data_IF_166760570301
#
_entry.id   IF_166760570301
#
_cell.length_a   1.000
_cell.length_b   1.000
_cell.length_c   1.000
_cell.angle_alpha   90.00
_cell.angle_beta   90.00
_cell.angle_gamma   90.00
#
_symmetry.space_group_name_H-M   'P 1'
#
loop_
_entity.id
_entity.type
_entity.pdbx_description
1 polymer ?
#
# COMPACT_ATOMS: atom_id res chain seq x y z
N UNK A 1 10.48 14.72 3.79
CA UNK A 1 9.72 14.51 4.45
C UNK A 1 10.27 13.83 5.89
N UNK A 2 11.10 13.93 6.60
CA UNK A 2 11.37 13.61 7.70
C UNK A 2 11.18 14.16 8.78
N UNK A 3 10.00 14.79 9.31
CA UNK A 3 9.55 15.18 10.04
C UNK A 3 8.23 14.14 10.01
N UNK A 4 7.47 13.98 9.41
CA UNK A 4 5.83 12.80 9.41
C UNK A 4 6.97 11.49 9.88
N UNK A 5 7.62 11.01 8.81
CA UNK A 5 8.49 9.84 8.98
C UNK A 5 9.06 9.55 11.06
N UNK A 6 9.41 10.39 11.32
CA UNK A 6 10.03 10.47 12.30
C UNK A 6 8.80 10.21 13.69
N UNK A 7 7.46 10.93 13.04
CA UNK A 7 6.62 10.75 13.98
C UNK A 7 5.81 9.72 13.63
N UNK A 8 5.59 8.84 11.82
CA UNK A 8 5.12 7.44 12.46
C UNK A 8 6.03 6.30 12.80
N UNK A 9 7.19 6.73 13.08
CA UNK A 9 8.04 5.69 13.52
C UNK A 9 7.77 6.02 15.52
N UNK A 10 7.77 7.34 16.13
CA UNK A 10 7.21 7.71 17.13
C UNK A 10 6.37 7.00 17.34
N UNK A 11 5.02 6.90 16.68
CA UNK A 11 4.00 6.29 16.60
C UNK A 11 3.82 4.91 16.75
N UNK A 12 4.69 3.87 15.74
CA UNK A 12 4.66 2.91 15.99
C UNK A 12 5.12 1.93 17.06
N UNK A 13 6.40 2.99 17.68
CA UNK A 13 7.42 2.60 18.74
C UNK A 13 6.32 2.55 19.62
N UNK A 14 5.25 3.44 19.95
CA UNK A 14 4.16 3.85 20.92
C UNK A 14 3.48 2.70 21.13
N UNK A 15 2.40 2.62 19.95
CA UNK A 15 1.66 2.08 19.69
C UNK A 15 1.39 0.46 19.00
N UNK A 16 2.70 0.38 18.32
CA UNK A 16 2.45 -0.76 17.52
C UNK A 16 2.40 -2.23 18.51
N UNK A 17 2.79 -2.15 19.33
CA UNK A 17 2.50 -3.66 20.30
C UNK A 17 1.22 -3.47 20.97
N UNK A 18 0.31 -2.60 21.03
CA UNK A 18 -0.79 -2.36 21.45
C UNK A 18 -1.91 -2.82 20.58
N UNK A 19 -1.69 -2.89 18.86
CA UNK A 19 -3.06 -3.32 18.11
C UNK A 19 -3.48 -2.07 17.22
N UNK A 20 -2.05 -1.30 17.23
CA UNK A 20 -2.30 -0.22 16.30
C UNK A 20 -2.61 -0.56 15.02
N UNK A 21 -3.15 0.41 14.17
CA UNK A 21 -3.83 0.08 12.42
C UNK A 21 -2.82 1.63 11.80
N UNK A 22 -2.44 1.05 10.53
CA UNK A 22 -2.16 2.39 10.23
C UNK A 22 -2.05 2.06 8.79
N UNK A 23 -2.76 3.02 8.33
CA UNK A 23 -3.26 3.28 6.93
C UNK A 23 -2.47 4.26 6.57
N UNK A 24 -1.93 3.34 5.19
CA UNK A 24 -1.14 4.80 3.96
C UNK A 24 -1.76 5.09 3.08
N UNK A 25 -2.60 5.97 2.23
CA UNK A 25 -2.18 6.07 1.30
C UNK A 25 -1.59 7.13 0.49
N UNK A 26 -1.42 6.79 -1.10
CA UNK A 26 -1.01 7.55 -2.23
C UNK A 26 0.70 8.08 -1.42
N UNK A 27 1.18 8.53 -1.55
CA UNK A 27 2.42 9.47 -1.40
C UNK A 27 2.76 9.09 0.76
N UNK A 28 1.66 9.10 1.54
CA UNK A 28 2.06 8.78 2.93
C UNK A 28 2.79 7.58 2.77
N UNK A 29 2.01 5.92 2.10
CA UNK A 29 2.88 4.96 2.10
C UNK A 29 4.51 5.19 1.98
N UNK A 30 4.93 6.17 1.43
CA UNK A 30 6.32 6.49 1.26
C UNK A 30 6.83 7.38 2.22
N UNK A 31 6.38 7.67 2.82
CA UNK A 31 6.38 8.02 4.86
C UNK A 31 6.66 7.32 5.86
N UNK A 32 5.61 6.22 5.50
CA UNK A 32 5.50 5.02 6.44
C UNK A 32 6.81 4.28 6.13
N UNK A 33 6.88 3.14 4.88
CA UNK A 33 7.28 2.84 4.53
C UNK A 33 9.13 3.21 4.37
N UNK A 34 9.49 4.53 4.05
CA UNK A 34 10.99 4.59 4.80
C UNK A 34 11.20 4.51 6.14
N UNK A 35 9.90 5.26 7.13
CA UNK A 35 9.77 4.98 8.85
C UNK A 35 10.64 3.40 8.91
N UNK A 36 9.69 2.23 8.29
CA UNK A 36 10.18 0.93 8.49
C UNK A 36 11.42 0.58 7.48
N UNK A 37 12.11 1.23 7.03
CA UNK A 37 13.66 0.90 6.54
C UNK A 37 14.19 1.46 7.27
N UNK A 38 14.41 2.62 7.58
CA UNK A 38 15.13 3.47 8.35
C UNK A 38 15.36 2.56 9.92
N UNK A 39 14.09 2.64 10.08
CA UNK A 39 13.99 1.57 11.42
C UNK A 39 14.95 0.55 11.68
N UNK A 40 14.27 -0.35 10.24
CA UNK A 40 15.39 -1.70 9.51
C UNK A 40 17.30 -1.11 9.79
N UNK A 41 17.17 -0.30 8.74
CA UNK A 41 18.74 -0.16 9.05
C UNK A 41 19.32 0.17 10.19
N UNK A 42 18.39 0.89 10.80
CA UNK A 42 19.22 1.01 12.45
C UNK A 42 19.23 -0.02 13.28
N UNK A 43 18.74 -1.27 12.73
CA UNK A 43 18.68 -2.68 13.38
C UNK A 43 17.48 -2.75 14.42
N UNK A 44 16.35 -1.66 14.64
CA UNK A 44 15.39 -1.46 15.37
C UNK A 44 14.42 -2.46 15.28
N UNK A 45 13.89 -3.76 15.89
CA UNK A 45 12.83 -4.39 15.99
C UNK A 45 12.56 -4.79 16.77
N UNK A 46 11.38 -5.34 17.30
CA UNK A 46 10.74 -5.94 17.94
C UNK A 46 9.07 -4.56 18.31
N UNK A 47 9.04 -3.91 17.40
CA UNK A 47 7.60 -2.72 17.22
C UNK A 47 7.36 -3.41 16.47
N UNK A 48 5.64 -2.98 16.38
CA UNK A 48 4.80 -3.25 15.91
C UNK A 48 4.10 -4.86 16.01
N UNK A 49 4.24 -5.43 16.48
CA UNK A 49 4.46 -6.75 16.38
C UNK A 49 2.94 -7.06 16.47
N UNK A 50 1.80 -5.86 16.86
CA UNK A 50 0.15 -6.60 16.64
C UNK A 50 -0.35 -5.40 15.77
N UNK A 51 0.76 -4.39 14.95
CA UNK A 51 0.17 -3.54 14.12
C UNK A 51 -0.51 -4.08 12.64
N UNK A 52 -1.56 -3.72 12.23
CA UNK A 52 -1.90 -4.06 10.77
C UNK A 52 -1.77 -2.34 9.87
N UNK A 53 -0.77 -3.19 8.71
CA UNK A 53 -0.93 -1.85 7.79
C UNK A 53 -1.74 -2.46 6.32
N UNK A 54 -2.60 -1.03 6.63
CA UNK A 54 -3.51 -1.06 4.74
C UNK A 54 -3.01 0.24 4.56
N UNK A 55 -2.73 -0.32 2.64
CA UNK A 55 -2.19 0.67 2.10
C UNK A 55 -2.94 0.88 0.73
N UNK A 56 -3.35 1.84 0.11
CA UNK A 56 -4.23 2.80 -0.49
C UNK A 56 -3.47 2.73 -1.51
N UNK A 57 -3.83 2.50 -2.93
CA UNK A 57 -3.26 3.33 -4.28
C UNK A 57 -1.80 3.65 -3.71
N UNK A 58 -0.59 2.84 -3.28
CA UNK A 58 0.39 3.40 -2.48
C UNK A 58 1.35 3.57 -3.80
N UNK A 59 2.64 4.83 -3.48
CA UNK A 59 3.33 5.63 -3.79
C UNK A 59 4.23 4.82 -3.67
N UNK A 60 4.65 3.62 -2.61
CA UNK A 60 6.00 2.79 -2.15
C UNK A 60 5.77 1.69 -2.69
N UNK A 61 6.59 0.62 -3.00
CA UNK A 61 6.29 -0.76 -3.56
C UNK A 61 5.42 -1.29 -1.50
N UNK A 62 4.28 -1.77 -1.45
CA UNK A 62 4.08 -3.17 -1.21
C UNK A 62 4.35 -4.02 -0.50
N UNK A 63 5.67 -4.42 -1.67
CA UNK A 63 6.51 -5.69 -1.05
C UNK A 63 7.70 -5.35 -0.38
N UNK A 64 8.31 -4.30 -0.44
CA UNK A 64 9.31 -3.52 0.50
C UNK A 64 8.75 -3.16 1.71
N UNK A 65 7.64 -2.44 1.41
CA UNK A 65 6.72 -2.29 2.97
C UNK A 65 6.81 -3.64 3.77
N UNK A 66 6.28 -4.69 3.41
CA UNK A 66 6.01 -6.14 3.98
C UNK A 66 7.37 -6.51 4.05
N UNK A 67 8.39 -6.19 3.89
CA UNK A 67 9.32 -6.85 4.02
C UNK A 67 10.50 -5.87 4.99
N UNK A 68 10.12 -4.96 5.23
CA UNK A 68 10.51 -4.03 6.26
C UNK A 68 9.74 -4.41 7.31
N UNK A 69 8.29 -4.18 7.65
CA UNK A 69 7.22 -4.66 8.27
C UNK A 69 7.62 -5.99 9.25
N UNK A 70 8.31 -6.84 8.11
CA UNK A 70 8.39 -8.56 9.05
C UNK A 70 9.81 -8.08 9.73
N UNK A 71 10.62 -7.82 9.76
CA UNK A 71 11.94 -7.32 10.15
C UNK A 71 11.69 -6.38 11.25
N UNK A 72 10.93 -5.14 11.28
CA UNK A 72 10.26 -4.44 12.73
C UNK A 72 9.88 -4.80 13.34
N UNK A 73 8.85 -5.69 13.02
CA UNK A 73 8.14 -6.73 13.99
C UNK A 73 8.47 -7.95 14.67
N UNK A 74 10.07 -8.28 14.58
CA UNK A 74 10.64 -9.52 14.93
C UNK A 74 10.21 -10.58 14.25
N UNK A 75 9.55 -10.79 13.27
CA UNK A 75 8.90 -11.61 12.16
C UNK A 75 7.29 -12.09 12.78
N UNK A 76 6.92 -11.25 13.11
CA UNK A 76 5.27 -11.35 14.04
C UNK A 76 4.36 -10.36 12.90
N UNK A 77 4.91 -9.99 11.76
CA UNK A 77 3.80 -9.27 10.69
C UNK A 77 4.41 -9.96 9.81
N UNK A 78 3.76 -10.91 8.65
CA UNK A 78 4.25 -10.98 7.87
C UNK A 78 3.79 -10.82 6.49
N UNK A 79 2.65 -10.17 6.56
CA UNK A 79 1.86 -9.24 5.35
C UNK A 79 1.93 -7.93 5.43
N UNK A 80 0.86 -7.36 4.82
CA UNK A 80 0.88 -5.98 4.74
C UNK A 80 -1.41 -6.20 3.78
N UNK A 81 -1.99 -5.07 3.86
CA UNK A 81 -3.16 -5.04 3.18
C UNK A 81 -2.93 -4.11 1.84
N UNK A 82 -3.56 -4.58 0.91
CA UNK A 82 -3.24 -3.68 -0.55
C UNK A 82 -4.64 -3.53 -1.25
N UNK A 83 -5.00 -2.29 -1.35
CA UNK A 83 -6.16 -2.10 -2.22
C UNK A 83 -4.80 -1.14 -3.30
N UNK A 84 -5.57 -1.19 -4.65
CA UNK A 84 -4.69 -0.46 -5.90
C UNK A 84 -5.73 -0.75 -7.24
N UNK A 85 -6.22 -0.08 -7.82
CA UNK A 85 -7.02 -0.10 -9.11
C UNK A 85 -5.61 0.17 -10.14
N UNK A 86 -6.10 -0.59 -11.55
CA UNK A 86 -5.46 -0.69 -12.24
C UNK A 86 -4.99 0.11 -13.16
N UNK A 87 -6.01 1.32 -13.28
CA UNK A 87 -5.79 2.48 -13.64
C UNK A 87 -5.20 3.99 -13.00
N UNK A 88 -4.61 3.21 -11.41
CA UNK A 88 -4.17 4.43 -10.66
C UNK A 88 -2.93 4.86 -10.78
N UNK A 89 -2.19 6.02 -11.39
CA UNK A 89 -1.24 5.48 -12.03
C UNK A 89 0.26 6.14 -11.21
N UNK A 90 -0.60 6.20 -9.71
CA UNK A 90 0.64 6.59 -8.39
C UNK A 90 0.60 5.45 -7.87
N UNK A 91 -0.27 3.96 -7.93
CA UNK A 91 0.32 3.13 -7.20
C UNK A 91 0.91 1.63 -8.47
N UNK A 92 0.55 2.20 -9.65
CA UNK A 92 0.97 1.12 -10.80
C UNK A 92 1.88 1.45 -11.37
N UNK A 93 2.10 3.35 -11.90
CA UNK A 93 3.41 3.69 -12.57
C UNK A 93 4.62 3.93 -11.77
N UNK A 94 4.37 4.43 -10.12
CA UNK A 94 5.42 4.99 -9.11
C UNK A 94 5.17 3.79 -8.14
N UNK A 95 4.42 2.88 -7.61
CA UNK A 95 4.88 1.94 -6.74
C UNK A 95 5.30 1.12 -7.06
N UNK A 96 5.21 0.77 -8.40
CA UNK A 96 4.74 -0.71 -9.10
C UNK A 96 4.09 -1.68 -8.50
N UNK A 97 3.35 -1.27 -7.99
CA UNK A 97 2.35 -2.17 -7.39
C UNK A 97 0.98 -3.09 -7.93
N UNK A 98 0.35 -4.49 -7.75
CA UNK A 98 -0.19 -5.15 -8.16
C UNK A 98 -1.47 -4.30 -8.06
N UNK A 99 -2.36 -4.48 -9.52
CA UNK A 99 -3.66 -4.27 -9.22
C UNK A 99 -4.55 -4.97 -8.15
N UNK A 100 -5.67 -4.77 -7.46
CA UNK A 100 -6.69 -5.37 -6.81
C UNK A 100 -8.13 -5.21 -7.39
N UNK A 101 -8.07 -3.97 -8.28
CA UNK A 101 -9.58 -3.65 -8.62
C UNK A 101 -9.49 -3.39 -10.04
N UNK A 102 -10.04 -3.27 -10.71
CA UNK A 102 -10.12 -3.32 -12.24
C UNK A 102 -11.75 -2.81 -12.89
N UNK A 103 -12.69 -2.33 -12.30
CA UNK A 103 -13.59 -2.03 -12.67
C UNK A 103 -13.58 -0.70 -13.21
N UNK A 104 -14.49 -0.63 -14.31
CA UNK A 104 -14.23 1.20 -14.62
C UNK A 104 -15.95 1.68 -15.11
N UNK A 105 -16.41 2.76 -15.19
CA UNK A 105 -17.52 3.06 -15.65
C UNK A 105 -17.45 2.96 -17.12
N UNK A 106 -18.52 1.78 -17.69
CA UNK A 106 -18.74 1.71 -18.93
C UNK A 106 -19.99 2.57 -19.32
N UNK A 107 -19.70 3.86 -19.59
CA UNK A 107 -20.76 4.88 -19.81
C UNK A 107 -20.53 4.94 -20.68
N UNK A 108 -21.24 5.46 -22.02
CA UNK A 108 -20.64 6.79 -23.46
C UNK A 108 -19.98 8.14 -22.69
N UNK A 109 -18.47 8.08 -22.76
CA UNK A 109 -17.96 7.49 -24.32
C UNK A 109 -16.99 6.00 -24.31
N UNK A 110 -16.88 6.03 -23.06
CA UNK A 110 -15.77 4.72 -22.36
C UNK A 110 -16.43 3.59 -23.15
N UNK A 111 -17.41 3.30 -23.71
CA UNK A 111 -18.08 2.21 -24.69
C UNK A 111 -17.91 2.48 -26.25
N UNK A 112 -17.44 3.21 -26.71
CA UNK A 112 -17.16 3.75 -28.00
C UNK A 112 -15.64 3.60 -28.55
N UNK A 113 -14.70 3.79 -27.45
CA UNK A 113 -13.34 4.12 -27.57
C UNK A 113 -13.01 3.19 -26.09
N UNK A 114 -12.85 2.09 -26.50
CA UNK A 114 -12.41 1.53 -25.19
C UNK A 114 -10.67 1.37 -24.99
N UNK A 115 -10.26 2.45 -25.89
CA UNK A 115 -8.96 2.17 -25.64
C UNK A 115 -8.35 2.95 -25.18
N UNK A 116 -9.25 4.20 -24.64
CA UNK A 116 -8.88 5.73 -24.28
C UNK A 116 -9.05 5.94 -22.55
N UNK A 117 -9.92 4.71 -22.31
CA UNK A 117 -10.30 4.22 -21.02
C UNK A 117 -9.04 4.65 -19.51
N UNK A 118 -7.84 3.95 -20.44
CA UNK A 118 -6.79 3.95 -19.41
C UNK A 118 -6.23 5.48 -19.30
N UNK A 119 -6.20 6.50 -20.47
CA UNK A 119 -5.88 8.07 -20.65
C UNK A 119 -6.94 8.76 -19.78
N UNK A 120 -7.90 8.67 -19.85
CA UNK A 120 -8.92 8.81 -19.42
C UNK A 120 -8.94 9.02 -17.46
N UNK A 121 -9.07 7.90 -17.41
CA UNK A 121 -9.05 7.44 -16.08
C UNK A 121 -7.80 7.82 -14.92
N UNK A 122 -6.67 7.38 -15.69
CA UNK A 122 -5.05 7.81 -15.09
C UNK A 122 -4.98 9.78 -14.95
N UNK A 123 -5.56 10.34 -16.37
CA UNK A 123 -5.73 11.65 -16.10
C UNK A 123 -6.42 12.17 -15.24
N UNK A 124 -7.79 11.80 -14.92
CA UNK A 124 -8.69 12.05 -14.06
C UNK A 124 -8.06 11.85 -11.98
N UNK A 125 -7.26 10.90 -12.04
CA UNK A 125 -6.44 10.50 -11.01
C UNK A 125 -5.51 11.27 -10.80
N UNK A 126 -4.83 11.98 -11.83
CA UNK A 126 -3.71 12.74 -11.51
C UNK A 126 -3.80 14.04 -11.64
N UNK A 127 -5.38 14.72 -12.21
CA UNK A 127 -5.76 16.17 -12.46
C UNK A 127 -6.48 15.76 -10.77
N UNK A 128 -7.20 15.45 -9.99
CA UNK A 128 -7.44 15.24 -9.03
C UNK A 128 -9.17 15.88 -8.96
N UNK A 129 -9.14 16.02 -10.22
CA UNK A 129 -10.81 16.67 -10.56
C UNK A 129 -12.05 15.70 -10.27
N UNK A 130 -13.24 15.77 -9.52
CA UNK A 130 -14.02 14.97 -9.18
C UNK A 130 -13.99 13.89 -8.25
N UNK A 131 -15.07 13.87 -7.22
CA UNK A 131 -14.66 13.51 -6.02
C UNK A 131 -14.33 11.64 -6.19
N UNK A 132 -14.85 11.03 -6.88
CA UNK A 132 -14.33 9.74 -7.48
C UNK A 132 -13.39 9.36 -8.43
N UNK A 133 -12.66 9.36 -8.20
CA UNK A 133 -11.07 8.49 -9.12
C UNK A 133 -10.77 7.33 -8.60
N UNK A 134 -9.47 6.61 -9.99
CA UNK A 134 -9.59 5.39 -9.47
C UNK A 134 -8.18 5.34 -8.58
N UNK A 135 -7.75 6.72 -8.23
CA UNK A 135 -6.85 7.11 -6.88
C UNK A 135 -6.94 7.17 -5.83
N UNK A 136 -8.50 7.84 -5.25
CA UNK A 136 -9.37 8.00 -4.17
C UNK A 136 -10.23 7.14 -4.11
N UNK A 137 -10.83 6.04 -4.58
CA UNK A 137 -12.26 5.16 -4.14
C UNK A 137 -11.77 3.86 -3.73
N UNK A 138 -10.96 3.66 -2.40
CA UNK A 138 -10.69 2.93 -1.89
C UNK A 138 -11.05 2.88 -0.73
N UNK A 139 -10.91 1.74 0.34
CA UNK A 139 -11.47 1.16 1.76
C UNK A 139 -13.53 1.18 1.58
N UNK A 140 -14.08 1.82 2.76
CA UNK A 140 -15.18 2.17 2.90
C UNK A 140 -15.67 3.38 1.83
N UNK A 141 -15.93 3.45 0.89
CA UNK A 141 -15.60 4.40 -0.50
C UNK A 141 -17.38 4.58 -0.59
N UNK A 142 -17.47 6.46 -1.04
CA UNK A 142 -18.82 6.56 -1.52
C UNK A 142 -19.68 5.93 -2.51
N UNK A 143 -20.47 5.71 -2.16
CA UNK A 143 -21.68 4.53 -3.20
C UNK A 143 -21.54 5.05 -4.99
N UNK A 144 -21.25 6.73 -5.16
CA UNK A 144 -20.32 6.83 -6.41
C UNK A 144 -19.06 6.38 -6.44
N UNK A 145 -17.90 5.88 -5.85
CA UNK A 145 -16.60 5.25 -5.86
C UNK A 145 -17.13 3.66 -6.20
N UNK A 146 -18.22 3.00 -5.15
CA UNK A 146 -18.52 1.55 -5.75
C UNK A 146 -19.41 1.51 -6.96
N UNK A 147 -20.32 2.53 -6.99
CA UNK A 147 -21.19 2.53 -8.24
C UNK A 147 -19.77 2.12 -9.90
N UNK A 148 -18.78 3.11 -9.57
CA UNK A 148 -18.04 3.69 -11.20
C UNK A 148 -16.79 2.38 -10.92
N UNK A 149 -15.85 1.67 -9.44
CA UNK A 149 -15.08 1.22 -9.67
C UNK A 149 -15.35 0.31 -8.87
N UNK A 150 -16.86 -0.57 -7.90
CA UNK A 150 -16.70 -1.63 -7.54
C UNK A 150 -16.15 -1.23 -5.86
N UNK A 151 -16.62 -2.53 -5.34
CA UNK A 151 -16.11 -2.99 -3.87
C UNK A 151 -14.58 -3.26 -3.76
N UNK A 152 -13.73 -2.56 -3.05
CA UNK A 152 -12.31 -2.73 -3.14
C UNK A 152 -12.26 -3.75 -1.69
N UNK A 153 -11.61 -4.68 -2.34
CA UNK A 153 -10.51 -5.88 -1.24
C UNK A 153 -9.98 -5.20 -1.04
N UNK A 154 -9.26 -6.46 0.22
CA UNK A 154 -8.08 -6.26 0.35
C UNK A 154 -7.20 -7.68 -0.43
N UNK A 155 -6.11 -7.37 -1.19
CA UNK A 155 -4.82 -8.24 -0.59
C UNK A 155 -3.99 -8.23 0.07
N UNK A 156 -3.67 -9.46 0.70
CA UNK A 156 -2.71 -9.93 0.83
C UNK A 156 -1.29 -10.17 0.41
N UNK A 157 -0.65 -9.20 0.85
CA UNK A 157 0.59 -8.63 0.14
C UNK A 157 1.52 -9.45 1.29
N UNK A 158 2.17 -10.64 1.09
CA UNK A 158 2.88 -11.19 1.73
C UNK A 158 4.84 -10.79 1.63
N UNK A 159 5.01 -10.87 3.02
CA UNK A 159 6.67 -10.61 3.00
C UNK A 159 8.01 -11.74 2.16
N UNK A 160 8.67 -11.38 1.35
CA UNK A 160 9.35 -12.61 1.13
C UNK A 160 10.43 -12.75 1.64
N UNK A 161 10.82 -12.23 2.51
CA UNK A 161 11.76 -12.60 3.47
C UNK A 161 10.99 -13.54 5.34
N UNK A 162 9.29 -13.49 4.85
CA UNK A 162 8.89 -14.22 5.76
C UNK A 162 8.44 -16.16 5.50
N UNK A 163 8.48 -16.22 4.06
CA UNK A 163 8.52 -17.31 3.11
C UNK A 163 10.19 -17.66 3.14
N UNK A 164 10.72 -17.18 2.89
CA UNK A 164 12.17 -17.53 3.05
C UNK A 164 12.54 -18.20 4.14
N UNK A 165 12.45 -17.17 5.85
CA UNK A 165 12.63 -17.98 7.02
C UNK A 165 11.75 -18.93 7.15
N UNK A 166 10.29 -19.21 6.64
CA UNK A 166 10.11 -20.28 6.51
C UNK A 166 10.17 -22.00 6.07
N UNK A 167 10.94 -21.13 4.69
CA UNK A 167 11.50 -22.29 4.33
C UNK A 167 12.99 -22.49 4.32
N UNK A 168 13.78 -22.60 5.80
CA UNK A 168 14.94 -22.07 6.52
C UNK A 168 16.04 -21.32 5.63
N UNK A 169 15.70 -20.66 4.74
CA UNK A 169 16.68 -19.87 3.69
C UNK A 169 16.94 -18.78 4.15
N UNK A 170 16.16 -18.17 5.25
CA UNK A 170 15.96 -17.06 5.81
C UNK A 170 18.09 -16.56 5.75
N UNK A 171 18.85 -17.37 6.02
CA UNK A 171 20.51 -16.80 5.89
C UNK A 171 20.71 -16.03 4.54
N UNK A 172 19.62 -16.10 3.72
CA UNK A 172 19.49 -15.15 2.21
C UNK A 172 19.70 -13.52 2.24
N UNK A 173 18.40 -13.60 3.07
CA UNK A 173 18.14 -11.67 3.39
C UNK A 173 18.92 -11.53 4.65
N UNK A 174 19.18 -12.01 5.83
CA UNK A 174 19.77 -11.67 6.46
C UNK A 174 21.62 -11.34 6.85
N UNK A 175 22.12 -11.90 5.58
CA UNK A 175 23.52 -11.66 4.98
C UNK A 175 23.61 -10.11 4.73
N UNK A 176 22.71 -9.29 4.85
CA UNK A 176 22.59 -7.75 3.93
C UNK A 176 22.71 -6.99 5.03
#
# INVERSE_FOLDING_TARGET
>A
MSNSTKKFQDFLSRYGNEGAIVSMHSRGSLTGGNGLRDLKNRGIHGIGEKTDIYLYGPADSSLSIANAFYYVSYGKKDHVYLQNHVFDPIGIGIGHNLPTAYKVPLKFPYVLFPQVIPMIEQGRALRGHNPSTTHKCYGDASGACTRRYGTHHNAIIYAPHAILDNLCLGYLWRKK
#
